data_IF_051657921560
#
_entry.id   IF_051657921560
#
_cell.length_a   1.000
_cell.length_b   1.000
_cell.length_c   1.000
_cell.angle_alpha   90.00
_cell.angle_beta   90.00
_cell.angle_gamma   90.00
#
_symmetry.space_group_name_H-M   'P 1'
#
loop_
_entity.id
_entity.type
_entity.pdbx_description
1 polymer ?
#
# COMPACT_ATOMS: atom_id res chain seq x y z
N UNK A 1 8.62 21.17 12.64
CA UNK A 1 8.32 21.16 13.95
C UNK A 1 6.59 20.99 13.96
N UNK A 2 5.90 22.32 13.14
CA UNK A 2 4.68 22.40 12.87
C UNK A 2 3.63 21.50 12.64
N UNK A 3 4.03 20.29 11.72
CA UNK A 3 3.28 19.52 11.06
C UNK A 3 3.29 17.96 12.07
N UNK A 4 4.39 17.69 13.31
CA UNK A 4 4.63 17.42 14.32
C UNK A 4 3.82 17.60 15.77
N UNK A 5 3.58 18.98 15.73
CA UNK A 5 2.55 19.27 16.58
C UNK A 5 1.38 19.69 16.37
N UNK A 6 0.97 19.91 15.21
CA UNK A 6 -0.75 19.34 15.15
C UNK A 6 -0.79 17.95 15.41
N UNK A 7 0.03 16.95 14.56
CA UNK A 7 -0.43 15.47 14.72
C UNK A 7 0.08 15.24 15.96
N UNK A 8 0.75 16.04 16.56
CA UNK A 8 0.60 15.45 18.38
C UNK A 8 -0.61 16.09 18.95
N UNK A 9 -1.54 16.93 18.76
CA UNK A 9 -2.17 17.31 18.97
C UNK A 9 -3.96 16.62 18.96
N UNK A 10 -3.94 16.79 17.33
CA UNK A 10 -4.52 15.37 16.98
C UNK A 10 -4.91 13.83 17.81
N UNK A 11 -3.61 13.51 17.76
CA UNK A 11 -3.55 12.49 18.71
C UNK A 11 -3.70 12.44 19.74
N UNK A 12 -3.42 13.61 20.48
CA UNK A 12 -3.75 13.47 22.11
C UNK A 12 -5.35 13.43 22.11
N UNK A 13 -5.82 14.39 21.09
CA UNK A 13 -7.76 14.50 21.14
C UNK A 13 -8.06 13.39 20.51
N UNK A 14 -7.54 12.36 20.30
CA UNK A 14 -8.24 11.04 19.69
C UNK A 14 -8.05 9.82 20.48
N UNK A 15 -7.45 9.65 21.22
CA UNK A 15 -6.32 8.84 22.08
C UNK A 15 -6.54 9.23 23.80
N UNK A 16 -6.38 10.22 23.70
CA UNK A 16 -6.74 10.70 25.51
C UNK A 16 -5.43 10.84 25.81
N UNK A 17 -4.25 10.02 25.28
CA UNK A 17 -2.83 10.09 25.79
C UNK A 17 -2.33 11.24 25.37
N UNK A 18 -1.55 11.80 25.96
CA UNK A 18 -0.41 12.60 25.93
C UNK A 18 0.80 12.40 24.65
N UNK A 19 1.17 12.38 24.03
CA UNK A 19 2.62 12.22 22.59
C UNK A 19 3.35 13.38 22.59
N UNK A 20 4.47 13.32 22.30
CA UNK A 20 5.52 14.31 21.57
C UNK A 20 6.41 13.66 20.91
N UNK A 21 5.31 14.20 19.41
CA UNK A 21 5.92 13.52 18.59
C UNK A 21 7.42 14.12 17.91
N UNK A 22 7.94 15.52 18.49
CA UNK A 22 8.96 15.98 18.18
C UNK A 22 10.17 15.67 18.94
N UNK A 23 10.18 15.13 20.46
CA UNK A 23 10.96 14.30 20.83
C UNK A 23 11.24 13.11 20.69
N UNK A 24 10.44 12.25 19.65
CA UNK A 24 10.38 11.11 19.28
C UNK A 24 11.33 11.39 18.02
N UNK A 25 11.18 12.10 17.19
CA UNK A 25 12.34 12.15 16.31
C UNK A 25 13.21 12.87 16.71
N UNK A 26 13.64 13.48 17.38
CA UNK A 26 14.81 14.22 17.86
C UNK A 26 15.85 13.32 18.46
N UNK A 27 15.18 12.60 18.99
CA UNK A 27 15.48 11.09 19.82
C UNK A 27 15.99 10.30 18.83
N UNK A 28 15.27 9.98 17.93
CA UNK A 28 15.19 8.97 17.33
C UNK A 28 14.79 7.48 17.45
N UNK A 29 13.40 7.74 18.26
CA UNK A 29 12.76 6.64 18.84
C UNK A 29 12.17 5.87 17.85
N UNK A 30 12.67 4.69 17.75
CA UNK A 30 11.90 4.13 16.73
C UNK A 30 10.36 3.41 17.30
N UNK A 31 9.66 3.38 16.12
CA UNK A 31 7.91 2.64 16.31
C UNK A 31 7.77 1.19 16.25
N UNK A 32 7.15 0.58 17.21
CA UNK A 32 6.81 -0.57 17.22
C UNK A 32 5.66 -0.84 16.88
N UNK A 33 5.01 -1.52 17.26
CA UNK A 33 3.62 -2.59 17.52
C UNK A 33 2.41 -1.53 18.19
N UNK A 34 3.42 -1.88 19.72
CA UNK A 34 2.70 -0.96 20.96
C UNK A 34 2.51 0.60 20.22
N UNK A 35 3.49 0.88 19.57
CA UNK A 35 3.39 2.21 19.67
C UNK A 35 2.24 2.57 17.88
N UNK A 36 1.86 1.42 17.33
CA UNK A 36 1.01 1.77 16.00
C UNK A 36 0.56 2.93 15.87
N UNK A 37 -0.57 3.39 16.67
CA UNK A 37 -1.05 5.01 16.44
C UNK A 37 -0.06 6.22 16.47
N UNK A 38 1.11 5.70 16.99
CA UNK A 38 1.74 7.11 17.11
C UNK A 38 2.87 6.76 15.58
N UNK A 39 2.80 5.61 14.88
CA UNK A 39 3.46 5.76 13.77
C UNK A 39 2.41 6.51 12.90
N UNK A 40 1.05 6.26 13.14
CA UNK A 40 0.66 6.70 11.94
C UNK A 40 0.52 7.84 11.96
N UNK A 41 0.15 8.20 13.14
CA UNK A 41 0.39 10.01 13.21
C UNK A 41 1.77 10.63 12.64
N UNK A 42 3.00 9.90 12.35
CA UNK A 42 4.63 10.45 12.10
C UNK A 42 4.21 10.22 11.35
N UNK A 43 3.80 9.47 9.94
CA UNK A 43 4.30 8.21 8.67
C UNK A 43 3.06 10.36 8.27
N UNK A 44 2.06 10.38 8.53
CA UNK A 44 0.94 11.70 8.30
C UNK A 44 1.44 13.05 8.34
N UNK A 45 2.10 13.24 9.59
CA UNK A 45 3.27 14.49 9.75
C UNK A 45 4.22 14.72 8.72
N UNK A 46 5.12 13.63 8.79
CA UNK A 46 5.94 13.77 7.80
C UNK A 46 5.46 13.80 5.90
N UNK A 47 4.47 12.76 5.70
CA UNK A 47 3.71 13.43 4.37
C UNK A 47 3.65 14.46 4.39
N UNK A 48 3.14 15.70 5.09
CA UNK A 48 2.56 16.38 5.18
C UNK A 48 3.67 17.72 5.09
N UNK A 49 4.52 17.27 6.35
CA UNK A 49 6.04 18.26 6.03
C UNK A 49 6.50 18.23 4.92
N UNK A 50 6.63 17.01 4.33
CA UNK A 50 7.29 17.08 2.88
C UNK A 50 7.02 17.78 1.84
N UNK A 51 5.42 17.75 1.84
CA UNK A 51 4.84 18.22 0.59
C UNK A 51 4.71 19.82 1.09
N UNK A 52 4.90 20.18 2.51
CA UNK A 52 5.22 21.56 2.66
C UNK A 52 6.22 22.25 2.24
N UNK A 53 7.14 21.62 2.40
CA UNK A 53 9.15 22.15 2.01
C UNK A 53 8.81 22.31 0.73
N UNK A 54 8.11 21.13 -0.10
CA UNK A 54 8.54 21.13 -1.46
C UNK A 54 7.59 22.45 -2.13
N UNK A 55 6.74 22.61 -1.42
CA UNK A 55 5.99 23.97 -1.92
C UNK A 55 6.67 25.31 -1.68
N UNK A 56 7.02 25.30 -0.33
CA UNK A 56 7.37 26.53 0.12
C UNK A 56 8.91 27.09 -0.38
N UNK A 57 9.74 25.66 -0.49
CA UNK A 57 11.06 26.05 -1.40
C UNK A 57 11.11 26.01 -2.73
N UNK A 58 10.43 25.57 -3.06
CA UNK A 58 10.76 24.54 -4.18
C UNK A 58 9.87 25.11 -5.56
N UNK A 59 8.59 25.53 -5.11
CA UNK A 59 7.52 26.29 -5.35
C UNK A 59 6.91 25.03 -6.24
N UNK A 60 6.75 24.14 -5.81
CA UNK A 60 6.32 22.51 -6.59
C UNK A 60 5.05 22.15 -5.68
N UNK A 61 3.79 22.09 -6.09
CA UNK A 61 2.03 21.72 -5.09
C UNK A 61 1.98 21.32 -5.74
N UNK A 62 1.22 20.09 -4.73
CA UNK A 62 0.72 18.78 -4.91
C UNK A 62 -0.88 18.70 -6.02
N UNK A 63 -1.14 19.78 -6.60
CA UNK A 63 -1.98 20.60 -7.40
C UNK A 63 -1.55 20.04 -8.66
N UNK A 64 -0.09 20.48 -8.52
CA UNK A 64 0.49 20.56 -10.28
C UNK A 64 0.53 18.83 -10.57
N UNK A 65 0.66 17.96 -9.78
CA UNK A 65 0.47 16.56 -10.07
C UNK A 65 -0.55 16.16 -11.07
N UNK A 66 -0.65 15.15 -11.85
CA UNK A 66 -1.93 14.79 -13.01
C UNK A 66 -2.35 13.70 -11.84
N UNK A 67 -1.90 13.17 -10.98
CA UNK A 67 -2.87 12.41 -10.27
C UNK A 67 -1.29 11.86 -8.96
N UNK A 68 -2.77 11.08 -7.97
CA UNK A 68 -1.95 10.22 -6.73
C UNK A 68 -2.74 9.28 -6.43
N UNK A 69 -1.79 8.22 -5.76
CA UNK A 69 -2.10 7.49 -4.98
C UNK A 69 -1.72 6.80 -4.11
N UNK A 70 -2.07 6.24 -2.78
CA UNK A 70 -0.97 5.84 -1.94
C UNK A 70 -1.37 3.73 -1.69
N UNK A 71 -0.79 3.23 -1.36
CA UNK A 71 -0.90 2.25 -0.16
C UNK A 71 -1.13 2.59 0.81
N UNK A 72 -2.22 1.67 1.55
CA UNK A 72 -2.92 1.79 3.44
C UNK A 72 -2.80 3.03 3.59
N UNK A 73 -2.05 3.34 4.60
CA UNK A 73 -2.63 4.81 5.02
C UNK A 73 -1.50 5.97 4.67
N UNK A 74 -0.75 5.72 3.04
CA UNK A 74 -0.37 6.73 1.89
C UNK A 74 -2.01 7.05 1.01
N UNK A 75 -2.90 6.08 1.10
CA UNK A 75 -4.23 6.62 0.36
C UNK A 75 -4.96 7.58 1.55
N UNK A 76 -4.94 7.58 2.70
CA UNK A 76 -5.40 8.64 3.98
C UNK A 76 -4.83 9.95 3.44
N UNK A 77 -3.35 9.91 3.62
CA UNK A 77 -2.28 11.17 3.57
C UNK A 77 -2.64 11.57 1.68
N UNK A 78 -3.19 10.97 1.15
CA UNK A 78 -3.50 11.63 -0.41
C UNK A 78 -4.85 12.06 -0.46
N UNK A 79 -5.72 11.84 0.75
CA UNK A 79 -6.89 12.40 0.61
C UNK A 79 -6.59 13.69 1.59
N UNK A 80 -6.24 13.96 2.14
CA UNK A 80 -5.81 15.15 2.70
C UNK A 80 -5.14 16.23 1.97
N UNK A 81 -3.94 15.38 1.51
CA UNK A 81 -3.34 16.29 0.25
C UNK A 81 -4.44 17.03 -0.90
N UNK A 82 -5.39 16.31 -0.97
CA UNK A 82 -6.20 16.52 -1.95
C UNK A 82 -7.15 17.29 -1.33
N UNK A 83 -7.64 17.73 -0.52
CA UNK A 83 -8.36 18.40 0.41
C UNK A 83 -9.96 17.78 0.40
N UNK A 84 -9.92 16.71 0.40
CA UNK A 84 -10.95 15.70 0.45
C UNK A 84 -11.98 15.95 2.19
N UNK A 85 -10.64 15.72 2.72
CA UNK A 85 -10.81 15.56 4.33
C UNK A 85 -9.83 16.56 5.28
N UNK A 86 -10.07 17.23 6.22
CA UNK A 86 -8.93 17.59 7.30
C UNK A 86 -8.52 16.55 7.83
N UNK A 87 -6.93 17.08 8.08
CA UNK A 87 -6.16 15.91 8.74
C UNK A 87 -7.17 15.46 10.05
N UNK A 88 -7.46 16.26 11.09
CA UNK A 88 -8.39 15.84 12.14
C UNK A 88 -8.77 14.56 12.07
N UNK A 89 -9.67 14.96 10.78
CA UNK A 89 -11.26 14.60 10.71
C UNK A 89 -11.02 12.92 10.35
N UNK A 90 -10.06 12.97 9.30
CA UNK A 90 -9.72 11.38 8.62
C UNK A 90 -8.84 10.59 9.95
N UNK A 91 -7.98 11.78 10.33
CA UNK A 91 -7.34 10.51 10.88
C UNK A 91 -8.12 9.81 12.44
N UNK A 92 -8.88 10.93 13.26
CA UNK A 92 -9.79 11.07 14.40
C UNK A 92 -9.81 9.01 14.35
N UNK A 93 -10.61 8.85 13.85
CA UNK A 93 -11.35 7.51 13.89
C UNK A 93 -10.04 6.13 13.26
N UNK A 94 -8.97 6.19 13.18
CA UNK A 94 -8.10 5.68 12.89
C UNK A 94 -7.30 5.18 14.05
N UNK A 95 -6.77 6.32 14.41
CA UNK A 95 -6.44 6.45 15.49
C UNK A 95 -7.13 5.82 16.80
N UNK A 96 -8.54 5.97 17.10
CA UNK A 96 -9.46 5.59 18.09
C UNK A 96 -9.35 4.17 18.03
N UNK A 97 -9.04 3.42 17.05
CA UNK A 97 -9.35 1.89 16.50
C UNK A 97 -8.38 1.62 16.68
N UNK A 98 -6.89 2.05 16.38
CA UNK A 98 -5.81 1.59 16.58
C UNK A 98 -5.66 0.30 17.72
N UNK A 99 -5.95 1.02 18.79
CA UNK A 99 -5.65 -0.18 19.91
C UNK A 99 -6.17 -1.77 19.38
N UNK A 100 -7.55 -2.01 18.79
CA UNK A 100 -8.00 -2.82 18.50
C UNK A 100 -7.20 -3.66 17.59
N UNK A 101 -6.33 -2.88 16.25
CA UNK A 101 -5.98 -3.38 15.39
C UNK A 101 -4.77 -4.00 16.31
N UNK A 102 -3.87 -3.41 17.36
CA UNK A 102 -2.37 -3.78 17.82
C UNK A 102 -3.05 -5.13 18.79
N UNK A 103 -3.94 -5.20 19.52
CA UNK A 103 -4.78 -6.74 19.83
C UNK A 103 -4.73 -7.41 19.01
N UNK A 104 -5.46 -7.13 18.16
CA UNK A 104 -5.60 -8.47 16.85
C UNK A 104 -4.40 -9.09 16.00
N UNK A 105 -3.13 -8.09 16.17
CA UNK A 105 -1.89 -8.12 15.33
C UNK A 105 -1.18 -8.81 16.18
N UNK A 106 -1.04 -9.03 17.75
CA UNK A 106 -0.34 -10.44 18.52
C UNK A 106 -0.79 -11.33 17.84
N UNK A 107 -1.49 -11.97 17.38
CA UNK A 107 -1.83 -13.01 16.67
C UNK A 107 -1.37 -13.25 15.07
N UNK A 108 -1.14 -12.37 14.49
CA UNK A 108 -1.21 -11.83 13.18
C UNK A 108 0.49 -12.22 12.83
N UNK A 109 0.45 -12.92 11.54
CA UNK A 109 1.94 -13.16 10.88
C UNK A 109 1.07 -12.77 9.57
N UNK A 110 1.86 -12.31 8.71
CA UNK A 110 2.05 -12.22 7.10
C UNK A 110 3.27 -13.21 6.46
N UNK A 111 2.17 -13.59 5.44
CA UNK A 111 2.96 -14.33 3.94
C UNK A 111 3.03 -14.03 2.72
N UNK A 112 4.22 -13.87 2.10
CA UNK A 112 3.76 -13.69 0.88
C UNK A 112 3.91 -14.65 -0.22
N UNK A 113 2.67 -15.23 -0.62
CA UNK A 113 2.35 -16.15 -2.18
C UNK A 113 2.94 -15.23 -3.02
N UNK A 114 4.13 -15.62 -4.05
CA UNK A 114 4.64 -16.00 -5.09
C UNK A 114 5.04 -16.65 -6.03
N UNK A 115 4.89 -16.09 -7.25
CA UNK A 115 5.18 -17.47 -8.13
C UNK A 115 6.33 -16.85 -9.30
N UNK A 116 7.48 -17.70 -9.12
CA UNK A 116 9.05 -16.64 -10.97
C UNK A 116 8.22 -17.07 -11.69
N UNK A 117 7.27 -17.75 -12.13
CA UNK A 117 6.86 -18.36 -13.63
C UNK A 117 5.61 -17.81 -14.41
N UNK A 118 4.20 -18.49 -13.69
CA UNK A 118 2.99 -18.18 -14.00
C UNK A 118 2.42 -16.89 -13.36
N UNK A 119 1.31 -16.79 -13.86
CA UNK A 119 0.31 -15.70 -13.23
C UNK A 119 -0.33 -16.77 -11.87
N UNK A 120 -0.73 -16.01 -10.82
CA UNK A 120 -1.16 -17.03 -9.57
C UNK A 120 -2.71 -17.19 -10.29
N UNK A 121 -3.48 -17.98 -9.80
CA UNK A 121 -4.94 -18.59 -9.82
C UNK A 121 -4.83 -17.87 -8.31
N UNK A 122 -5.12 -16.95 -8.49
CA UNK A 122 -5.97 -15.89 -7.25
C UNK A 122 -7.39 -16.39 -6.47
N UNK A 123 -8.22 -16.91 -7.54
CA UNK A 123 -9.11 -17.94 -6.90
C UNK A 123 -9.20 -18.45 -5.99
N UNK A 124 -7.75 -19.77 -6.57
CA UNK A 124 -8.03 -20.95 -5.90
C UNK A 124 -6.97 -20.35 -4.59
N UNK A 125 -6.36 -19.54 -4.36
CA UNK A 125 -5.64 -18.77 -3.37
C UNK A 125 -6.36 -18.41 -2.46
N UNK A 126 -7.53 -17.75 -2.57
CA UNK A 126 -8.76 -16.87 -2.28
C UNK A 126 -9.96 -18.52 -1.25
N UNK A 127 -9.92 -19.36 -2.22
CA UNK A 127 -10.65 -20.77 -1.64
C UNK A 127 -9.78 -21.34 -0.79
N UNK A 128 -8.61 -21.21 -0.66
CA UNK A 128 -7.59 -22.20 0.03
C UNK A 128 -7.32 -20.95 1.43
N UNK A 129 -7.38 -19.79 1.26
CA UNK A 129 -7.66 -18.94 2.75
C UNK A 129 -9.38 -19.38 3.54
N UNK A 130 -10.19 -19.77 2.82
CA UNK A 130 -11.29 -20.05 3.06
C UNK A 130 -11.40 -21.25 3.61
N UNK A 131 -11.09 -22.25 3.16
CA UNK A 131 -10.93 -23.81 3.32
C UNK A 131 -10.17 -24.02 4.77
N UNK A 132 -9.08 -23.09 4.83
CA UNK A 132 -8.23 -23.14 5.96
C UNK A 132 -8.48 -22.31 7.04
N UNK A 133 -9.49 -21.27 6.77
CA UNK A 133 -10.08 -20.71 7.86
C UNK A 133 -11.46 -21.31 8.53
N UNK A 134 -11.90 -22.41 7.77
CA UNK A 134 -12.98 -23.27 8.22
C UNK A 134 -12.33 -24.23 9.17
N UNK A 135 -11.05 -24.20 9.66
CA UNK A 135 -10.56 -25.68 9.61
C UNK A 135 -10.22 -25.27 11.44
N UNK A 136 -11.15 -24.01 11.80
CA UNK A 136 -10.75 -23.33 13.15
C UNK A 136 -9.12 -22.89 14.02
N UNK A 137 -8.39 -22.91 12.85
CA UNK A 137 -6.95 -22.83 13.15
C UNK A 137 -6.98 -21.25 13.59
N UNK A 138 -7.71 -20.33 12.88
CA UNK A 138 -7.60 -18.81 13.04
C UNK A 138 -8.27 -18.23 11.93
N UNK A 139 -8.50 -17.29 11.41
CA UNK A 139 -8.49 -16.30 10.05
C UNK A 139 -7.48 -16.11 9.35
N UNK A 140 -6.97 -16.89 8.00
CA UNK A 140 -6.29 -16.16 7.13
C UNK A 140 -6.64 -15.79 5.93
N UNK A 141 -6.34 -14.29 5.05
CA UNK A 141 -7.20 -13.85 4.34
C UNK A 141 -6.24 -13.21 3.19
N UNK A 142 -6.70 -12.84 1.80
CA UNK A 142 -5.07 -12.20 1.31
C UNK A 142 -5.64 -10.37 1.56
N UNK A 143 -4.51 -9.28 2.21
CA UNK A 143 -5.03 -8.15 2.42
C UNK A 143 -4.25 -7.62 1.15
N UNK A 144 -3.71 -7.46 -0.25
CA UNK A 144 -2.97 -7.48 -0.87
C UNK A 144 -3.04 -8.10 -2.27
N UNK A 145 -3.19 -7.73 -3.26
CA UNK A 145 -3.00 -8.08 -4.62
C UNK A 145 -1.80 -7.10 -5.17
N UNK A 146 -0.64 -7.32 -5.21
CA UNK A 146 1.22 -6.56 -5.19
C UNK A 146 0.98 -6.74 -6.75
N UNK A 147 1.12 -7.97 -7.26
CA UNK A 147 1.20 -8.34 -8.93
C UNK A 147 0.68 -9.26 -9.21
N UNK A 148 0.11 -9.20 -10.87
CA UNK A 148 -0.39 -11.10 -11.12
C UNK A 148 0.44 -12.40 -10.48
N UNK A 149 1.41 -11.96 -10.06
CA UNK A 149 2.71 -13.28 -9.55
C UNK A 149 2.80 -13.15 -8.53
N UNK A 150 1.59 -12.07 -7.24
CA UNK A 150 2.44 -12.08 -6.08
C UNK A 150 1.15 -11.44 -5.11
N UNK A 151 0.62 -12.42 -4.13
CA UNK A 151 -0.55 -11.40 -3.11
C UNK A 151 0.12 -11.38 -1.51
N UNK A 152 -0.08 -10.54 -0.70
CA UNK A 152 0.09 -10.65 0.56
C UNK A 152 -1.13 -11.58 1.27
N UNK A 153 -0.73 -12.12 2.18
CA UNK A 153 -1.94 -13.12 3.01
C UNK A 153 -1.51 -12.96 5.00
N UNK A 154 -2.32 -12.42 5.73
CA UNK A 154 -2.67 -12.32 7.06
C UNK A 154 -3.32 -13.71 7.53
N UNK A 155 -2.45 -14.13 8.94
CA UNK A 155 -3.07 -15.35 9.22
C UNK A 155 -2.90 -14.94 10.66
N UNK A 156 -3.97 -15.45 11.33
CA UNK A 156 -3.78 -15.30 12.94
C UNK A 156 -3.45 -17.37 13.27
N UNK A 157 -2.55 -17.36 14.12
CA UNK A 157 -2.71 -18.25 15.11
C UNK A 157 -1.80 -18.95 14.38
N UNK A 158 -2.17 -20.70 13.68
CA UNK A 158 -1.67 -21.71 13.09
C UNK A 158 -2.13 -21.32 11.65
N UNK A 159 -2.75 -20.57 11.01
CA UNK A 159 -3.42 -20.84 9.71
C UNK A 159 -2.70 -20.25 9.20
N UNK A 160 -1.52 -19.53 9.22
CA UNK A 160 -0.45 -19.42 8.17
C UNK A 160 0.48 -20.66 7.95
N UNK A 161 0.62 -21.52 9.00
CA UNK A 161 1.59 -22.40 8.67
C UNK A 161 0.49 -23.47 7.70
N UNK A 162 -0.48 -23.93 8.16
CA UNK A 162 -1.69 -24.87 7.47
C UNK A 162 -2.07 -24.74 6.18
N UNK A 163 -1.90 -23.05 6.00
CA UNK A 163 -2.06 -22.60 4.71
C UNK A 163 -0.70 -22.45 3.92
N UNK A 164 0.40 -22.56 4.41
CA UNK A 164 1.80 -22.60 3.69
C UNK A 164 2.18 -24.81 3.40
N UNK A 165 1.46 -25.82 4.41
CA UNK A 165 1.24 -27.08 4.04
C UNK A 165 0.40 -27.20 2.97
N UNK A 166 -0.65 -26.80 3.05
CA UNK A 166 -1.49 -27.17 1.87
C UNK A 166 -1.25 -26.59 0.61
N UNK A 167 -1.01 -25.41 0.95
CA UNK A 167 -0.53 -25.00 -0.43
C UNK A 167 0.40 -26.00 -1.01
N UNK A 168 1.65 -25.79 -0.59
CA UNK A 168 2.51 -26.93 -0.95
C UNK A 168 2.07 -28.38 -1.95
N UNK A 169 1.49 -28.86 -1.24
CA UNK A 169 0.25 -30.12 -1.68
C UNK A 169 -0.41 -29.66 -3.35
N UNK A 170 -1.54 -28.53 -3.11
CA UNK A 170 -2.02 -28.27 -4.20
C UNK A 170 -1.60 -27.51 -5.09
N UNK A 171 -0.52 -26.86 -4.67
CA UNK A 171 0.31 -25.86 -6.22
C UNK A 171 1.37 -26.07 -6.77
N UNK A 172 1.37 -25.95 -8.10
CA UNK A 172 2.51 -26.26 -9.05
C UNK A 172 4.35 -25.65 -7.84
N UNK A 173 5.47 -26.80 -7.62
CA UNK A 173 6.52 -26.12 -7.20
C UNK A 173 6.83 -24.66 -7.86
N UNK A 174 6.64 -24.39 -8.75
CA UNK A 174 6.66 -22.59 -8.65
C UNK A 174 6.18 -21.43 -8.24
N UNK A 175 5.07 -22.01 -7.04
CA UNK A 175 4.44 -21.39 -6.38
C UNK A 175 5.08 -21.16 -4.86
N UNK A 176 5.43 -19.94 -4.41
CA UNK A 176 6.52 -20.03 -3.69
C UNK A 176 5.96 -19.17 -2.26
N UNK A 177 5.84 -19.43 -0.96
CA UNK A 177 5.47 -18.56 0.41
C UNK A 177 6.61 -18.39 1.23
N UNK A 178 6.42 -17.23 1.50
CA UNK A 178 7.78 -16.28 2.67
C UNK A 178 6.82 -15.82 3.51
N UNK A 179 7.76 -16.54 4.55
CA UNK A 179 6.79 -15.83 6.13
C UNK A 179 7.37 -14.86 6.59
N UNK A 180 6.70 -13.48 6.80
CA UNK A 180 7.32 -12.40 7.15
C UNK A 180 7.40 -12.74 8.87
N UNK A 181 8.19 -12.53 9.46
CA UNK A 181 8.75 -12.98 11.24
C UNK A 181 7.82 -11.78 12.12
N UNK A 182 7.80 -10.67 11.20
CA UNK A 182 7.01 -9.32 12.07
C UNK A 182 5.98 -9.58 12.31
N UNK A 183 5.29 -8.95 13.40
CA UNK A 183 3.37 -8.88 13.66
C UNK A 183 2.67 -7.81 12.93
N UNK A 184 1.67 -7.96 12.23
CA UNK A 184 1.00 -6.61 11.54
C UNK A 184 -0.38 -6.45 11.97
N UNK A 185 -0.63 -5.13 11.84
CA UNK A 185 -2.14 -5.18 11.57
C UNK A 185 -3.13 -6.08 10.88
N UNK A 186 -3.90 -6.40 11.22
CA UNK A 186 -4.95 -7.12 10.34
C UNK A 186 -5.90 -5.99 9.01
N UNK A 187 -5.44 -4.83 9.00
CA UNK A 187 -6.20 -4.02 8.23
C UNK A 187 -6.44 -4.81 7.02
N UNK A 188 -7.44 -4.28 5.81
CA UNK A 188 -7.63 -4.76 4.93
C UNK A 188 -7.74 -6.25 4.41
N UNK A 189 -8.30 -6.82 5.50
CA UNK A 189 -8.33 -8.26 5.46
C UNK A 189 -10.11 -8.26 6.75
N UNK A 190 -10.71 -9.40 6.68
CA UNK A 190 -11.94 -9.34 7.22
C UNK A 190 -11.43 -9.87 8.65
N UNK A 191 -10.47 -9.89 9.37
CA UNK A 191 -10.26 -10.51 10.65
C UNK A 191 -10.37 -8.85 11.56
N UNK A 192 -10.39 -7.93 10.91
CA UNK A 192 -10.57 -6.67 11.75
C UNK A 192 -12.14 -7.00 12.39
N UNK A 193 -13.04 -7.32 11.75
CA UNK A 193 -14.64 -7.80 11.72
C UNK A 193 -14.34 -8.24 12.91
N UNK A 194 -13.48 -8.93 14.24
CA UNK A 194 -13.54 -9.64 14.97
C UNK A 194 -13.68 -8.66 16.06
N UNK A 195 -13.48 -7.37 15.71
CA UNK A 195 -13.67 -5.96 16.74
C UNK A 195 -14.70 -5.28 16.71
N UNK A 196 -15.08 -5.67 15.24
CA UNK A 196 -16.28 -4.88 14.84
C UNK A 196 -15.56 -3.45 14.26
N UNK A 197 -14.42 -3.41 14.12
CA UNK A 197 -13.65 -2.57 13.74
C UNK A 197 -14.40 -1.07 12.19
N UNK A 198 -14.68 -2.50 11.16
CA UNK A 198 -15.35 -1.87 10.27
C UNK A 198 -16.75 -1.08 10.56
N UNK A 199 -17.59 -1.81 10.72
CA UNK A 199 -18.58 -1.05 11.79
C UNK A 199 -18.67 0.40 12.18
N UNK A 200 -17.81 0.58 13.25
CA UNK A 200 -17.45 1.32 14.02
C UNK A 200 -17.12 2.63 13.39
N UNK A 201 -15.48 1.93 12.38
CA UNK A 201 -15.25 3.00 11.55
C UNK A 201 -16.16 3.91 10.65
N UNK A 202 -16.97 3.05 10.04
CA UNK A 202 -18.26 3.65 9.20
C UNK A 202 -18.75 4.44 10.14
N UNK A 203 -19.51 4.16 11.27
CA UNK A 203 -20.70 5.12 11.91
C UNK A 203 -19.59 6.57 12.37
N UNK A 204 -18.64 6.32 12.50
CA UNK A 204 -17.27 7.21 12.95
C UNK A 204 -17.56 8.41 11.72
N UNK A 205 -16.95 7.70 10.24
CA UNK A 205 -16.81 8.31 9.14
C UNK A 205 -18.20 9.38 8.94
N UNK A 206 -19.48 8.85 9.43
CA UNK A 206 -20.56 9.41 8.96
C UNK A 206 -20.77 10.59 9.62
N UNK A 207 -19.77 10.94 10.92
CA UNK A 207 -19.81 11.78 12.13
C UNK A 207 -18.61 12.88 11.46
N UNK A 208 -17.48 12.71 10.94
CA UNK A 208 -16.50 13.69 10.39
C UNK A 208 -16.93 14.33 9.29
N UNK A 209 -16.51 15.69 9.18
CA UNK A 209 -16.49 16.42 8.22
C UNK A 209 -16.19 16.71 7.30
N UNK A 210 -16.82 16.59 5.78
CA UNK A 210 -15.26 16.51 4.59
C UNK A 210 -16.32 15.13 3.80
N UNK A 211 -15.41 14.74 2.98
CA UNK A 211 -15.68 14.09 1.65
C UNK A 211 -17.05 13.96 0.88
N UNK A 212 -17.61 15.36 0.83
CA UNK A 212 -18.27 15.30 0.05
C UNK A 212 -17.75 16.92 -1.16
N UNK A 213 -16.23 17.07 -1.44
CA UNK A 213 -15.69 17.51 -1.97
C UNK A 213 -14.58 16.47 -3.10
N UNK A 214 -14.71 16.74 -4.19
CA UNK A 214 -13.95 16.15 -5.38
C UNK A 214 -12.49 16.36 -5.05
N UNK A 215 -11.08 15.98 -5.19
CA UNK A 215 -9.70 15.45 -4.72
C UNK A 215 -9.55 17.08 -5.70
N UNK A 216 -8.71 17.23 -4.96
CA UNK A 216 -7.97 18.68 -6.20
C UNK A 216 -7.04 18.20 -7.01
N UNK A 217 -6.83 16.86 -7.29
CA UNK A 217 -6.18 16.17 -8.17
C UNK A 217 -6.91 14.49 -8.17
N UNK A 218 -7.20 13.66 -9.47
CA UNK A 218 -7.27 12.53 -8.96
C UNK A 218 -6.67 11.63 -8.60
N UNK A 219 -7.31 10.67 -7.21
CA UNK A 219 -6.77 9.78 -6.85
C UNK A 219 -7.38 8.47 -7.03
N UNK A 220 -6.42 7.87 -7.19
CA UNK A 220 -6.83 6.31 -7.79
C UNK A 220 -6.47 5.36 -6.37
N UNK A 221 -7.83 4.99 -5.89
CA UNK A 221 -8.02 4.34 -4.91
C UNK A 221 -7.70 2.51 -4.69
N UNK A 222 -6.32 2.39 -4.17
CA UNK A 222 -6.13 1.12 -3.65
C UNK A 222 -7.51 -0.16 -3.48
N UNK A 223 -8.58 0.49 -3.03
CA UNK A 223 -9.61 -0.28 -3.07
C UNK A 223 -10.25 -0.73 -4.04
N UNK A 224 -10.45 0.17 -4.94
CA UNK A 224 -11.27 -0.27 -5.88
C UNK A 224 -10.34 -0.58 -7.32
N UNK A 225 -9.26 0.00 -7.33
CA UNK A 225 -8.60 0.03 -8.66
C UNK A 225 -8.30 1.06 -9.33
N UNK A 226 -9.28 2.25 -9.25
CA UNK A 226 -10.02 3.15 -9.78
C UNK A 226 -10.13 4.75 -9.43
N UNK A 227 -10.34 5.43 -9.92
CA UNK A 227 -10.55 7.23 -9.45
C UNK A 227 -12.29 6.62 -8.71
N UNK A 228 -12.22 6.65 -7.67
CA UNK A 228 -13.54 6.45 -7.05
C UNK A 228 -13.78 7.42 -6.19
N UNK A 229 -12.69 8.55 -5.66
CA UNK A 229 -13.09 9.58 -4.92
C UNK A 229 -13.92 10.83 -5.79
N UNK A 230 -15.35 11.23 -5.22
CA UNK A 230 -15.74 12.50 -5.85
C UNK A 230 -16.61 13.37 -4.83
N UNK A 231 -17.31 13.90 -5.12
CA UNK A 231 -18.16 15.24 -4.80
C UNK A 231 -19.34 14.89 -4.11
N UNK A 232 -19.16 13.54 -4.62
CA UNK A 232 -20.73 13.37 -3.69
C UNK A 232 -20.33 12.21 -2.45
N UNK A 233 -20.16 11.73 -2.36
CA UNK A 233 -19.79 10.66 -1.29
C UNK A 233 -18.26 9.80 -1.21
N UNK A 234 -17.28 10.65 -0.93
CA UNK A 234 -16.20 9.32 -1.17
C UNK A 234 -16.12 8.74 0.15
N UNK A 235 -16.85 8.91 0.86
CA UNK A 235 -16.98 7.54 2.44
C UNK A 235 -17.57 6.83 1.95
N UNK A 236 -17.97 6.24 0.96
CA UNK A 236 -18.41 5.21 0.08
C UNK A 236 -16.76 4.40 0.20
N UNK A 237 -16.13 4.88 -0.44
CA UNK A 237 -14.90 4.07 -0.92
C UNK A 237 -13.71 3.77 0.70
N UNK A 238 -14.06 4.66 1.78
CA UNK A 238 -13.85 4.49 2.90
C UNK A 238 -14.20 3.66 4.13
N UNK A 239 -15.80 2.94 3.53
CA UNK A 239 -16.10 1.84 4.26
C UNK A 239 -15.47 0.50 3.77
N UNK A 240 -15.38 0.38 2.90
CA UNK A 240 -14.02 -0.87 2.28
C UNK A 240 -12.55 -0.63 2.62
N UNK A 241 -12.09 0.72 3.04
CA UNK A 241 -10.89 0.76 2.88
C UNK A 241 -10.06 -0.33 4.39
N UNK A 242 -11.15 -0.44 5.38
CA UNK A 242 -10.83 -0.93 6.57
C UNK A 242 -10.41 -2.83 6.64
N UNK A 243 -11.45 -3.22 5.49
CA UNK A 243 -11.57 -4.23 5.91
C UNK A 243 -11.45 -5.48 4.43
N UNK A 244 -10.94 -4.31 3.04
CA UNK A 244 -11.19 -5.13 1.71
C UNK A 244 -9.67 -5.17 1.46
N UNK A 245 -9.07 -5.85 0.78
CA UNK A 245 -7.66 -6.09 0.26
C UNK A 245 -7.39 -5.00 -0.93
N UNK A 246 -6.18 -4.77 -0.49
CA UNK A 246 -5.35 -3.49 -1.55
C UNK A 246 -5.30 -4.36 -2.60
N UNK A 247 -5.65 -3.24 -3.70
CA UNK A 247 -5.64 -3.57 -5.41
C UNK A 247 -4.52 -2.71 -6.14
N UNK A 248 -3.09 -3.23 -5.45
CA UNK A 248 -1.57 -2.09 -5.99
C UNK A 248 -1.49 -2.20 -6.89
N UNK A 249 -1.40 -3.52 -7.67
CA UNK A 249 -1.32 -3.88 -9.12
C UNK A 249 -2.68 -3.00 -10.20
N UNK A 250 -3.97 -3.39 -10.21
CA UNK A 250 -4.67 -2.27 -10.93
C UNK A 250 -4.24 -0.73 -10.29
N UNK A 251 -3.76 -0.30 -9.38
CA UNK A 251 -3.67 0.77 -9.22
C UNK A 251 -2.01 1.49 -10.18
N UNK A 252 -1.17 0.69 -10.14
CA UNK A 252 -0.03 0.48 -10.77
C UNK A 252 -0.32 0.41 -12.49
N UNK A 253 -1.21 -0.66 -12.96
CA UNK A 253 -1.64 -0.55 -14.38
C UNK A 253 -2.33 0.74 -14.76
N UNK A 254 -2.89 1.34 -14.24
CA UNK A 254 -3.63 2.59 -14.52
C UNK A 254 -2.95 3.67 -14.23
N UNK A 255 -2.07 4.01 -13.31
CA UNK A 255 -1.29 4.82 -13.32
C UNK A 255 -0.32 4.60 -14.57
N UNK A 256 0.38 3.86 -14.67
CA UNK A 256 1.18 3.73 -16.05
C UNK A 256 0.35 3.71 -17.60
N UNK A 257 -0.74 3.84 -17.73
CA UNK A 257 -2.09 4.06 -18.70
C UNK A 257 -2.05 5.26 -19.07
N UNK A 258 -1.53 6.42 -18.13
CA UNK A 258 -1.57 7.34 -17.99
C UNK A 258 0.08 8.39 -18.61
N UNK A 259 0.53 9.28 -19.23
CA UNK A 259 1.30 10.03 -19.94
C UNK A 259 1.97 10.74 -18.44
N UNK A 260 2.38 9.71 -17.17
CA UNK A 260 3.56 10.19 -16.52
C UNK A 260 4.92 10.00 -16.97
N UNK A 261 6.24 10.77 -16.13
CA UNK A 261 7.10 10.55 -16.58
C UNK A 261 7.85 10.59 -15.12
N UNK A 262 7.50 11.17 -14.15
CA UNK A 262 7.94 11.43 -12.66
C UNK A 262 6.97 11.02 -11.73
N UNK A 263 7.42 10.05 -10.99
CA UNK A 263 6.91 9.43 -9.59
C UNK A 263 7.55 10.10 -8.25
N UNK A 264 6.85 10.77 -7.60
CA UNK A 264 7.38 11.54 -6.33
C UNK A 264 6.62 10.42 -5.32
N UNK A 265 7.59 9.84 -4.95
CA UNK A 265 7.31 8.65 -3.29
C UNK A 265 7.51 9.79 -2.60
N UNK A 266 6.23 10.16 -1.54
CA UNK A 266 6.26 11.04 -0.37
C UNK A 266 5.99 10.06 0.57
N UNK A 267 6.62 10.72 1.77
CA UNK A 267 6.48 9.89 3.31
C UNK A 267 7.76 9.46 3.89
N UNK A 268 7.94 9.08 4.75
CA UNK A 268 8.84 7.87 5.38
C UNK A 268 9.36 7.04 5.11
N UNK A 269 10.99 6.48 4.19
CA UNK A 269 11.26 5.32 3.98
C UNK A 269 10.08 4.79 2.99
N UNK A 270 9.67 5.01 1.79
CA UNK A 270 8.78 4.42 1.17
C UNK A 270 9.43 3.17 0.20
N UNK A 271 8.58 2.26 0.28
CA UNK A 271 8.94 0.88 -0.34
C UNK A 271 8.59 0.22 -0.54
N UNK A 272 7.01 0.19 -0.72
CA UNK A 272 6.12 -1.31 -1.16
C UNK A 272 5.57 -0.80 -3.04
N UNK A 273 5.65 0.54 -3.30
CA UNK A 273 5.07 0.93 -4.18
C UNK A 273 6.62 1.19 -4.86
N UNK A 274 7.85 1.36 -4.88
CA UNK A 274 9.17 1.37 -5.20
C UNK A 274 9.30 0.49 -5.48
N UNK A 275 9.40 -0.30 -4.65
CA UNK A 275 9.81 -1.89 -4.88
C UNK A 275 9.03 -2.64 -5.90
N UNK A 276 7.82 -2.64 -6.07
CA UNK A 276 6.89 -3.69 -6.80
C UNK A 276 7.49 -2.95 -8.55
N UNK A 277 7.39 -1.62 -8.81
CA UNK A 277 7.76 -0.62 -9.88
C UNK A 277 9.27 -1.02 -10.25
N UNK A 278 10.19 -0.90 -9.61
CA UNK A 278 11.13 -1.74 -9.73
C UNK A 278 11.34 -2.60 -9.95
N UNK A 279 10.75 -3.93 -9.81
CA UNK A 279 10.79 -4.92 -9.63
C UNK A 279 10.40 -5.23 -11.31
N UNK A 280 9.03 -4.69 -11.36
CA UNK A 280 8.09 -4.73 -12.55
C UNK A 280 9.57 -4.12 -14.07
N UNK A 281 9.95 -3.11 -13.85
CA UNK A 281 11.05 -2.10 -14.37
C UNK A 281 12.02 -3.03 -14.66
N UNK A 282 12.71 -4.01 -13.81
CA UNK A 282 14.01 -4.60 -14.30
C UNK A 282 13.40 -6.44 -14.82
N UNK A 283 11.92 -6.72 -14.66
CA UNK A 283 11.43 -7.61 -15.55
C UNK A 283 11.17 -7.24 -16.87
N UNK A 284 10.97 -5.92 -17.16
CA UNK A 284 10.63 -5.36 -18.41
C UNK A 284 11.59 -5.24 -19.42
N UNK A 285 12.81 -5.04 -18.81
CA UNK A 285 14.04 -4.63 -19.28
C UNK A 285 14.80 -5.98 -19.59
N UNK A 286 14.67 -7.18 -18.67
CA UNK A 286 15.44 -8.57 -19.01
C UNK A 286 14.34 -8.95 -20.07
N UNK A 287 12.95 -8.74 -20.20
CA UNK A 287 12.58 -9.01 -21.65
C UNK A 287 13.16 -8.70 -22.94
N UNK A 288 13.13 -7.45 -23.23
CA UNK A 288 13.28 -6.67 -23.79
C UNK A 288 14.96 -6.79 -24.23
N UNK A 289 16.46 -6.78 -23.41
CA UNK A 289 17.12 -7.21 -23.80
C UNK A 289 17.92 -8.54 -24.31
N UNK A 290 16.57 -9.71 -23.74
CA UNK A 290 16.31 -10.39 -24.01
C UNK A 290 16.33 -11.06 -25.68
N UNK A 291 15.32 -9.81 -26.30
CA UNK A 291 14.64 -9.71 -27.34
C UNK A 291 15.87 -8.99 -28.67
N UNK A 292 16.89 -8.24 -27.90
CA UNK A 292 18.09 -7.67 -28.75
C UNK A 292 19.46 -8.53 -28.90
N UNK A 293 19.07 -10.08 -27.97
CA UNK A 293 20.64 -10.42 -28.38
C UNK A 293 19.91 -12.03 -28.84
N UNK A 294 18.46 -11.57 -29.34
CA UNK A 294 18.27 -12.72 -30.86
C UNK A 294 18.66 -12.65 -32.05
N UNK A 295 19.70 -12.00 -32.42
CA UNK A 295 20.50 -11.82 -33.89
C UNK A 295 21.90 -13.36 -33.28
N UNK A 296 21.42 -14.36 -32.43
CA UNK A 296 22.28 -15.51 -32.13
C UNK A 296 21.07 -16.32 -30.99
N UNK A 297 20.26 -16.81 -32.39
CA UNK A 297 19.41 -18.66 -31.75
C UNK A 297 18.13 -18.20 -31.26
N UNK A 298 17.34 -18.38 -32.70
CA UNK A 298 16.05 -18.42 -31.86
C UNK A 298 15.69 -19.66 -30.62
N UNK A 299 16.70 -20.52 -30.05
CA UNK A 299 16.88 -21.06 -28.58
C UNK A 299 16.97 -20.24 -27.69
N UNK A 300 17.34 -19.07 -27.16
CA UNK A 300 17.32 -18.47 -25.66
C UNK A 300 16.07 -17.66 -25.38
N UNK A 301 15.86 -17.14 -26.97
CA UNK A 301 14.10 -16.84 -26.98
C UNK A 301 12.99 -17.17 -26.18
N UNK A 302 13.26 -18.93 -26.45
CA UNK A 302 11.96 -19.55 -26.04
C UNK A 302 11.97 -19.88 -24.49
N UNK A 303 13.68 -19.55 -24.25
CA UNK A 303 14.09 -20.03 -22.66
C UNK A 303 13.68 -19.13 -21.86
N UNK A 304 13.59 -17.38 -22.32
CA UNK A 304 13.50 -16.39 -21.34
C UNK A 304 11.64 -15.94 -21.35
N UNK A 305 11.18 -15.92 -22.42
CA UNK A 305 9.82 -15.79 -22.56
C UNK A 305 9.14 -17.01 -21.69
N UNK A 306 9.84 -18.45 -21.58
CA UNK A 306 9.26 -19.34 -20.55
C UNK A 306 9.68 -18.71 -19.09
N UNK A 307 10.44 -17.99 -18.64
CA UNK A 307 10.83 -17.97 -17.35
C UNK A 307 9.59 -16.66 -16.70
N UNK A 308 9.15 -15.94 -17.55
CA UNK A 308 8.15 -15.07 -16.95
C UNK A 308 6.44 -14.68 -17.54
N UNK A 309 5.85 -16.11 -17.68
CA UNK A 309 4.52 -16.14 -19.39
C UNK A 309 3.47 -15.32 -18.39
N UNK A 310 3.78 -14.57 -17.25
CA UNK A 310 2.93 -13.88 -16.85
C UNK A 310 2.81 -12.31 -16.95
N UNK A 311 4.30 -11.96 -17.29
CA UNK A 311 4.36 -10.28 -17.84
C UNK A 311 4.09 -10.64 -19.46
N UNK A 312 4.91 -11.71 -20.16
CA UNK A 312 4.17 -11.63 -21.63
C UNK A 312 2.80 -11.69 -21.36
N UNK A 313 2.16 -12.43 -21.08
CA UNK A 313 0.62 -12.09 -21.28
C UNK A 313 0.03 -10.92 -21.03
N UNK A 314 0.59 -10.41 -19.78
CA UNK A 314 0.04 -8.84 -19.62
C UNK A 314 0.73 -7.89 -20.39
N UNK A 315 1.91 -7.62 -20.97
CA UNK A 315 2.64 -6.98 -22.05
C UNK A 315 1.49 -7.41 -23.19
N UNK A 316 1.10 -7.93 -23.79
CA UNK A 316 -0.04 -8.09 -24.91
C UNK A 316 -1.25 -7.56 -25.14
N UNK A 317 -1.61 -7.45 -23.53
CA UNK A 317 -3.21 -6.65 -23.21
C UNK A 317 -2.96 -5.30 -22.44
N UNK A 318 -1.75 -5.23 -22.15
CA UNK A 318 -1.36 -3.59 -21.62
C UNK A 318 -0.06 -3.38 -21.95
N UNK A 319 -0.01 -2.53 -23.25
CA UNK A 319 1.79 -2.22 -23.62
C UNK A 319 2.18 -1.27 -23.03
N UNK A 320 0.86 -0.15 -21.88
CA UNK A 320 1.37 0.99 -21.12
C UNK A 320 2.56 0.24 -19.81
N UNK A 321 2.57 -0.84 -19.47
CA UNK A 321 3.54 -1.48 -18.58
C UNK A 321 4.67 -1.20 -19.10
N UNK A 322 5.29 -1.15 -20.79
CA UNK A 322 6.61 -1.15 -21.05
C UNK A 322 7.15 0.22 -20.49
N UNK A 323 6.29 1.18 -19.93
CA UNK A 323 6.99 2.63 -19.80
C UNK A 323 7.32 2.17 -18.15
N UNK A 324 7.47 1.55 -17.20
CA UNK A 324 8.02 1.16 -16.35
C UNK A 324 9.45 1.44 -16.27
N UNK A 325 10.23 1.05 -16.72
CA UNK A 325 11.61 1.70 -16.96
C UNK A 325 12.01 2.82 -17.35
N UNK A 326 11.13 3.28 -18.45
CA UNK A 326 11.20 5.19 -18.13
C UNK A 326 10.52 5.85 -17.31
N UNK A 327 10.11 5.74 -16.26
CA UNK A 327 9.45 6.60 -15.07
C UNK A 327 11.49 6.69 -13.97
N UNK A 328 11.20 7.82 -13.75
CA UNK A 328 11.41 8.84 -13.04
C UNK A 328 11.33 8.34 -11.67
N UNK A 329 12.38 7.79 -10.88
CA UNK A 329 11.56 7.47 -9.36
C UNK A 329 12.38 8.65 -8.62
N UNK A 330 11.81 9.99 -7.49
CA UNK A 330 11.81 10.18 -7.07
C UNK A 330 11.35 10.28 -5.67
N UNK A 331 12.48 9.78 -4.68
CA UNK A 331 12.54 9.53 -3.11
C UNK A 331 12.31 11.02 -2.95
N UNK A 332 11.29 11.53 -2.11
CA UNK A 332 11.01 12.64 -1.63
C UNK A 332 11.67 13.51 -0.24
N UNK A 333 11.96 12.77 0.26
CA UNK A 333 13.04 12.69 1.21
C UNK A 333 14.37 12.64 1.40
N UNK A 334 14.72 11.59 0.29
CA UNK A 334 16.06 11.72 0.18
C UNK A 334 16.04 13.33 -0.95
N UNK A 335 15.34 13.51 -1.60
CA UNK A 335 15.50 14.95 -2.59
C UNK A 335 15.77 16.07 -2.01
N UNK A 336 15.17 16.19 -0.90
CA UNK A 336 14.72 16.92 0.01
C UNK A 336 15.89 17.35 0.77
N UNK A 337 16.98 16.10 1.47
CA UNK A 337 17.98 16.40 2.19
C UNK A 337 19.24 16.69 1.09
N UNK A 338 18.94 16.33 -0.06
CA UNK A 338 20.67 16.33 -1.05
C UNK A 338 19.94 17.55 -1.65
N UNK A 339 18.62 18.50 -1.58
CA UNK A 339 18.60 19.55 -2.13
C UNK A 339 18.30 20.78 -0.79
N UNK A 340 18.31 20.28 0.12
CA UNK A 340 18.77 21.31 1.21
C UNK A 340 18.90 23.24 1.42
N UNK A 341 18.25 24.15 1.30
CA UNK A 341 18.81 25.17 1.35
C UNK A 341 19.34 25.63 2.17
N UNK A 342 20.84 26.04 2.03
CA UNK A 342 21.64 27.01 3.77
C UNK A 342 20.52 27.99 4.31
N UNK A 343 20.07 27.99 4.84
CA UNK A 343 18.84 28.85 5.51
C UNK A 343 19.46 29.66 6.65
#
# INVERSE_FOLDING_TARGET
EKHLEEASEIYTAATLQRVDLIKRVRLREETSLETYSEAVSLITAVEAAQLALLKEFFGIEFTQASRAFGYSLGEIGALIAAEVYEPEALLTPILKLAGDCVELAQNIRMGIVFSRGPELDVPAIEKLCVETTARNQGTICISSYVAPNTVLVLGQGDSIELFRQTMKERFNRQIHFKKNPDRWPPIHTAIVRQRNVPDRASVMLETVPGGMKAPTIPIISCITGTESYNDYNSRQTLYDWVDHPQKLWSVIERALATDIHTLIHVGPEPNIIPATLNRLSMNIDSQLNARSISGFGLRAVSSIVQRRPWLAKYLSKNASLLRAPLLEHVILEDWLLDNAVDT
#
